data_IF_505669479178
#
_entry.id   IF_505669479178
#
_cell.length_a   1.000
_cell.length_b   1.000
_cell.length_c   1.000
_cell.angle_alpha   90.00
_cell.angle_beta   90.00
_cell.angle_gamma   90.00
#
_symmetry.space_group_name_H-M   'P 1'
#
loop_
_entity.id
_entity.type
_entity.pdbx_description
1 polymer ?
#
# COMPACT_ATOMS: atom_id res chain seq x y z
N UNK A 1 3.84 28.16 13.60
CA UNK A 1 3.25 27.38 12.56
C UNK A 1 2.42 26.23 12.81
N UNK A 2 0.94 26.05 12.42
CA UNK A 2 0.74 24.33 12.62
C UNK A 2 1.40 23.41 11.83
N UNK A 3 1.26 22.52 11.96
CA UNK A 3 1.77 21.54 11.47
C UNK A 3 0.58 21.39 10.00
N UNK A 4 1.04 21.63 8.57
CA UNK A 4 0.32 21.16 7.48
C UNK A 4 -0.38 19.67 7.51
N UNK A 5 -2.12 19.57 7.14
CA UNK A 5 -2.40 18.37 7.28
C UNK A 5 -1.35 17.42 6.18
N UNK A 6 -1.01 15.99 6.10
CA UNK A 6 -0.57 15.39 5.34
C UNK A 6 -1.40 15.77 3.82
N UNK A 7 -0.82 15.81 2.86
CA UNK A 7 -1.59 16.34 2.04
C UNK A 7 -2.44 15.33 1.27
N UNK A 8 -3.87 15.08 0.82
CA UNK A 8 -4.26 13.67 0.24
C UNK A 8 -3.40 13.32 -0.37
N UNK A 9 -3.12 12.03 0.32
CA UNK A 9 -2.29 11.09 -1.00
C UNK A 9 -3.03 10.92 -2.00
N UNK A 10 -2.72 10.95 -3.51
CA UNK A 10 -3.58 11.30 -4.49
C UNK A 10 -4.40 9.49 -4.36
N UNK A 11 -5.37 9.23 -4.34
CA UNK A 11 -6.28 8.41 -4.21
C UNK A 11 -5.80 6.96 -5.30
N UNK A 12 -4.90 6.69 -4.83
CA UNK A 12 -4.04 5.53 -5.10
C UNK A 12 -5.38 4.28 -5.64
N UNK A 13 -5.47 4.17 -6.84
CA UNK A 13 -6.42 2.73 -7.37
C UNK A 13 -5.83 1.91 -6.58
N UNK A 14 -6.68 0.53 -6.67
CA UNK A 14 -6.80 -0.58 -6.00
C UNK A 14 -5.69 -1.69 -6.54
N UNK A 15 -6.11 -0.72 -7.89
CA UNK A 15 -4.56 -1.53 -8.83
C UNK A 15 -3.35 -1.28 -8.50
N UNK A 16 -2.81 -0.01 -8.64
CA UNK A 16 -1.44 0.66 -7.70
C UNK A 16 -1.23 0.12 -6.60
N UNK A 17 -1.88 0.13 -5.30
CA UNK A 17 -1.42 -0.99 -4.35
C UNK A 17 -1.22 -2.20 -4.92
N UNK A 18 -1.78 -2.70 -5.39
CA UNK A 18 -1.24 -4.14 -6.03
C UNK A 18 -0.11 -4.05 -7.05
N UNK A 19 0.08 -3.25 -7.49
CA UNK A 19 1.49 -2.76 -7.95
C UNK A 19 2.58 -2.85 -7.05
N UNK A 20 2.26 -1.90 -5.94
CA UNK A 20 3.42 -1.86 -5.02
C UNK A 20 3.43 -3.01 -4.41
N UNK A 21 2.51 -3.80 -3.87
CA UNK A 21 2.75 -5.05 -3.18
C UNK A 21 3.81 -6.02 -3.75
N UNK A 22 3.29 -6.03 -5.31
CA UNK A 22 3.64 -6.49 -6.16
C UNK A 22 5.61 -6.89 -6.57
N UNK A 23 5.50 -5.17 -6.60
CA UNK A 23 7.55 -4.59 -6.16
C UNK A 23 8.11 -5.42 -4.77
N UNK A 24 7.32 -4.99 -4.13
CA UNK A 24 7.41 -5.25 -2.68
C UNK A 24 8.12 -6.80 -2.43
N UNK A 25 6.92 -7.69 -2.96
CA UNK A 25 7.30 -9.22 -3.62
C UNK A 25 8.36 -9.77 -3.91
N UNK A 26 8.57 -8.77 -5.01
CA UNK A 26 9.39 -8.99 -6.30
C UNK A 26 10.80 -8.99 -5.50
N UNK A 27 10.73 -7.65 -4.67
CA UNK A 27 12.31 -7.24 -4.21
C UNK A 27 13.18 -8.33 -3.34
N UNK A 28 11.72 -8.91 -1.99
CA UNK A 28 11.94 -9.67 -1.37
C UNK A 28 12.64 -11.54 -2.17
N UNK A 29 12.41 -11.58 -3.37
CA UNK A 29 12.10 -12.88 -4.05
C UNK A 29 13.01 -13.80 -3.63
N UNK A 30 12.97 -14.75 -2.99
CA UNK A 30 14.12 -15.58 -2.40
C UNK A 30 14.49 -15.82 -1.26
N UNK A 31 14.19 -14.71 -0.48
CA UNK A 31 14.03 -14.76 1.35
C UNK A 31 12.44 -14.20 2.01
N UNK A 32 13.12 -14.38 3.19
CA UNK A 32 11.41 -14.28 4.13
C UNK A 32 11.70 -12.56 3.97
N UNK A 33 10.58 -11.79 4.35
CA UNK A 33 10.59 -10.56 4.47
C UNK A 33 11.09 -10.29 5.81
N UNK A 34 11.79 -9.40 5.63
CA UNK A 34 12.13 -8.28 6.69
C UNK A 34 10.96 -7.91 7.81
N UNK A 35 11.18 -7.64 9.13
CA UNK A 35 10.25 -6.90 10.17
C UNK A 35 9.90 -5.45 9.39
N UNK A 36 10.81 -4.84 8.76
CA UNK A 36 10.68 -3.42 8.26
C UNK A 36 9.11 -3.98 6.81
N UNK A 37 10.11 -4.72 5.94
CA UNK A 37 9.04 -5.11 4.38
C UNK A 37 7.85 -5.90 5.43
N UNK A 38 7.70 -6.27 6.19
CA UNK A 38 6.16 -7.09 6.95
C UNK A 38 5.68 -5.89 7.21
N UNK A 39 5.90 -5.17 7.71
CA UNK A 39 5.05 -3.46 8.44
C UNK A 39 4.74 -3.17 7.23
N UNK A 40 5.56 -2.96 5.71
CA UNK A 40 5.18 -2.20 4.76
C UNK A 40 4.30 -3.12 3.69
N UNK A 41 4.25 -4.27 3.74
CA UNK A 41 3.65 -4.99 3.26
C UNK A 41 2.14 -5.30 4.05
N UNK A 42 1.84 -5.19 5.24
CA UNK A 42 0.81 -4.93 6.30
C UNK A 42 0.12 -3.27 5.57
N UNK A 43 1.08 -2.32 5.38
CA UNK A 43 0.34 -1.17 5.06
C UNK A 43 -0.24 -0.88 3.37
N UNK A 44 0.34 -1.98 3.22
CA UNK A 44 -0.17 -1.93 1.35
C UNK A 44 -1.45 -2.40 1.28
N UNK A 45 -1.79 -3.87 1.88
CA UNK A 45 -2.30 -4.25 2.30
C UNK A 45 -3.89 -3.46 2.55
N UNK A 46 -3.46 -2.93 3.73
CA UNK A 46 -4.89 -2.43 4.35
C UNK A 46 -5.55 -0.94 3.69
N UNK A 47 -4.56 -0.39 2.50
CA UNK A 47 -4.26 0.98 1.59
C UNK A 47 -5.11 -0.11 0.96
N UNK A 48 -5.00 -0.93 -0.17
CA UNK A 48 -5.49 -2.06 -1.01
C UNK A 48 -6.99 -2.31 -0.76
N UNK A 49 -6.92 -3.13 0.59
CA UNK A 49 -8.68 -3.31 0.52
C UNK A 49 -9.12 -2.08 0.71
N UNK A 50 -8.52 -0.99 0.97
CA UNK A 50 -9.52 0.07 0.97
C UNK A 50 -10.09 0.59 -0.22
N UNK A 51 -9.18 0.80 -1.13
CA UNK A 51 -9.25 1.26 -2.48
C UNK A 51 -10.13 -0.02 -2.90
N UNK A 52 -9.99 -0.90 -2.77
CA UNK A 52 -11.04 -2.34 -3.33
C UNK A 52 -12.51 -2.41 -2.92
N UNK A 53 -12.44 -1.92 -1.78
CA UNK A 53 -13.94 -1.36 -1.52
C UNK A 53 -14.60 -0.33 -1.42
N UNK A 54 -13.77 0.46 -1.96
CA UNK A 54 -14.03 1.81 -2.39
C UNK A 54 -14.85 1.74 -3.70
N UNK A 55 -13.67 0.93 -4.97
CA UNK A 55 -14.26 0.93 -6.41
C UNK A 55 -14.94 -0.14 -6.22
N UNK A 56 -15.03 -1.39 -5.89
CA UNK A 56 -16.35 -2.23 -5.98
C UNK A 56 -17.77 -1.65 -5.28
N UNK A 57 -17.81 -0.45 -4.38
CA UNK A 57 -18.92 0.59 -4.00
C UNK A 57 -19.36 1.38 -5.14
N UNK A 58 -18.83 1.52 -5.84
CA UNK A 58 -19.19 2.82 -6.89
C UNK A 58 -19.50 2.16 -8.09
#
# INVERSE_FOLDING_TARGET
MPPLPPAPVPSRSAADWNDAIRVLARTAWGRPFTDAERKEYHLLLVGWAAADRAETAA
#
